data_IF_650323244993
#
_entry.id   IF_650323244993
#
_cell.length_a   1.000
_cell.length_b   1.000
_cell.length_c   1.000
_cell.angle_alpha   90.00
_cell.angle_beta   90.00
_cell.angle_gamma   90.00
#
_symmetry.space_group_name_H-M   'P 1'
#
loop_
_entity.id
_entity.type
_entity.pdbx_description
1 polymer ?
#
# COMPACT_ATOMS: atom_id res chain seq x y z
N UNK A 1 18.67 -0.74 20.33
CA UNK A 1 19.01 -1.18 19.08
C UNK A 1 17.74 -1.26 18.35
N UNK A 2 17.44 -0.35 17.57
CA UNK A 2 15.93 -0.34 16.70
C UNK A 2 16.64 -1.58 15.66
N UNK A 3 16.34 -2.42 15.38
CA UNK A 3 16.10 -3.51 14.41
C UNK A 3 14.83 -2.87 13.23
N UNK A 4 15.44 -1.72 12.38
CA UNK A 4 14.50 -1.39 11.19
C UNK A 4 14.34 -2.07 10.15
N UNK A 5 13.85 -3.13 10.48
CA UNK A 5 13.75 -3.91 9.04
C UNK A 5 12.44 -4.88 9.45
N UNK A 6 11.61 -4.63 8.78
CA UNK A 6 10.04 -5.48 8.68
C UNK A 6 10.61 -6.88 8.62
N UNK A 7 10.08 -7.77 9.62
CA UNK A 7 10.36 -9.07 9.91
C UNK A 7 9.61 -9.87 8.43
N UNK A 8 11.23 -11.13 8.19
CA UNK A 8 10.47 -11.46 6.97
C UNK A 8 9.64 -12.76 7.17
N UNK A 9 8.37 -12.76 6.25
CA UNK A 9 7.53 -14.13 6.53
C UNK A 9 7.94 -14.96 5.34
N UNK A 10 7.52 -15.55 6.07
CA UNK A 10 7.67 -16.72 5.21
C UNK A 10 6.39 -17.70 5.09
N UNK A 11 5.97 -18.27 3.97
CA UNK A 11 4.87 -19.01 3.08
C UNK A 11 4.58 -20.02 3.75
N UNK A 12 3.57 -20.73 4.16
CA UNK A 12 3.30 -21.76 5.12
C UNK A 12 2.94 -22.64 3.87
N UNK A 13 2.28 -22.58 3.04
CA UNK A 13 2.23 -23.01 1.84
C UNK A 13 0.10 -23.30 2.20
N UNK A 14 0.07 -22.66 2.72
CA UNK A 14 -1.85 -22.74 3.50
C UNK A 14 -1.96 -21.18 2.64
N UNK A 15 -3.18 -21.04 2.43
CA UNK A 15 -4.09 -19.76 2.55
C UNK A 15 -3.90 -19.11 3.99
N UNK A 16 -3.48 -17.83 4.22
CA UNK A 16 -3.53 -16.92 5.59
C UNK A 16 -4.99 -16.56 5.69
N UNK A 17 -5.51 -16.23 4.58
CA UNK A 17 -7.35 -15.85 4.94
C UNK A 17 -8.27 -17.01 5.42
N UNK A 18 -7.12 -17.86 6.20
CA UNK A 18 -8.06 -19.11 7.34
C UNK A 18 -9.17 -20.15 6.37
N UNK A 19 -9.04 -20.19 5.12
CA UNK A 19 -10.04 -21.06 4.45
C UNK A 19 -9.24 -22.65 4.11
N UNK A 20 -7.89 -22.69 4.84
CA UNK A 20 -7.42 -24.28 4.53
C UNK A 20 -6.76 -24.41 3.47
N UNK A 21 -7.21 -23.91 2.11
CA UNK A 21 -6.98 -24.47 0.91
C UNK A 21 -5.21 -24.16 0.58
N UNK A 22 -4.68 -24.71 -0.28
CA UNK A 22 -3.21 -24.72 -0.33
C UNK A 22 -2.57 -23.65 -1.47
N UNK A 23 -1.78 -23.60 -1.05
CA UNK A 23 -1.26 -22.13 -2.22
C UNK A 23 -0.22 -22.34 -2.99
N UNK A 24 0.15 -21.99 -4.23
CA UNK A 24 1.34 -22.52 -4.74
C UNK A 24 2.73 -21.94 -3.84
N UNK A 25 3.83 -22.48 -4.55
CA UNK A 25 5.03 -22.20 -3.45
C UNK A 25 5.45 -20.51 -3.44
N UNK A 26 5.90 -20.03 -2.21
CA UNK A 26 6.09 -19.02 -2.34
C UNK A 26 4.73 -17.87 -2.09
N UNK A 27 3.55 -18.49 -2.35
CA UNK A 27 2.83 -17.59 -2.08
C UNK A 27 1.88 -17.61 -0.67
N UNK A 28 1.22 -16.64 -0.34
CA UNK A 28 0.72 -16.02 1.17
C UNK A 28 -0.62 -16.59 1.12
N UNK A 29 -1.53 -16.30 -0.24
CA UNK A 29 -2.91 -16.21 -0.73
C UNK A 29 -3.45 -17.10 -1.73
N UNK A 30 -4.06 -17.74 -1.71
CA UNK A 30 -5.11 -18.11 -2.98
C UNK A 30 -5.50 -16.78 -3.75
N UNK A 31 -6.03 -17.04 -5.22
CA UNK A 31 -6.20 -15.76 -5.49
C UNK A 31 -7.74 -14.60 -5.41
N UNK A 32 -7.02 -13.73 -5.04
CA UNK A 32 -8.08 -12.88 -4.18
C UNK A 32 -8.64 -13.18 -2.86
N UNK A 33 -7.90 -13.99 -2.03
CA UNK A 33 -7.61 -14.02 -0.77
C UNK A 33 -7.55 -13.18 -0.28
N UNK A 34 -6.31 -12.20 -0.54
CA UNK A 34 -5.45 -11.41 0.29
C UNK A 34 -6.60 -10.26 0.69
N UNK A 35 -7.64 -9.89 -0.53
CA UNK A 35 -8.99 -8.88 0.17
C UNK A 35 -10.05 -9.06 0.48
N UNK A 36 -9.92 -10.91 0.55
CA UNK A 36 -10.89 -11.78 2.04
C UNK A 36 -10.24 -11.25 3.34
N UNK A 37 -9.17 -11.60 2.90
CA UNK A 37 -8.25 -10.81 4.55
C UNK A 37 -7.96 -9.97 5.32
N UNK A 38 -7.62 -8.66 4.44
CA UNK A 38 -7.69 -7.38 4.67
C UNK A 38 -9.54 -7.08 5.10
N UNK A 39 -10.29 -7.37 4.36
CA UNK A 39 -11.64 -6.83 4.56
C UNK A 39 -11.96 -7.63 6.24
N UNK A 40 -11.53 -8.65 6.24
CA UNK A 40 -11.81 -9.35 8.01
C UNK A 40 -11.25 -8.69 8.74
N UNK A 41 -9.83 -8.11 8.60
CA UNK A 41 -8.95 -7.39 9.53
C UNK A 41 -9.76 -6.40 9.63
N UNK A 42 -10.31 -5.14 8.28
CA UNK A 42 -10.94 -4.12 8.42
C UNK A 42 -12.08 -3.93 9.92
N UNK A 43 -12.86 -4.97 9.46
CA UNK A 43 -14.10 -5.26 10.57
C UNK A 43 -13.85 -5.96 11.73
N UNK A 44 -12.61 -6.91 12.26
CA UNK A 44 -12.38 -7.12 13.52
C UNK A 44 -11.46 -6.16 14.34
N UNK A 45 -11.01 -4.82 13.50
CA UNK A 45 -9.65 -3.81 14.09
C UNK A 45 -10.29 -2.77 13.94
N UNK A 46 -11.26 -2.08 13.13
CA UNK A 46 -11.62 -1.01 12.72
C UNK A 46 -13.08 -0.43 11.84
N UNK A 47 -14.23 -1.65 12.64
CA UNK A 47 -15.38 -1.41 12.26
C UNK A 47 -16.06 -1.27 10.43
N UNK A 48 -15.01 -2.00 9.81
CA UNK A 48 -14.75 -1.66 8.52
C UNK A 48 -14.77 -0.34 7.89
N UNK A 49 -14.14 0.47 8.77
CA UNK A 49 -13.67 1.73 8.55
C UNK A 49 -12.61 1.86 8.01
N UNK A 50 -12.19 2.46 6.75
CA UNK A 50 -10.81 3.07 6.38
C UNK A 50 -10.93 4.15 7.33
N UNK A 51 -11.54 5.12 7.49
CA UNK A 51 -11.24 6.63 8.33
C UNK A 51 -10.66 5.79 9.76
N UNK A 52 -11.47 5.35 10.40
CA UNK A 52 -11.27 4.83 11.69
C UNK A 52 -9.55 3.68 11.53
N UNK A 53 -9.36 2.62 10.57
CA UNK A 53 -7.67 2.61 9.98
C UNK A 53 -6.89 3.67 10.24
N UNK A 54 -7.02 4.87 9.40
CA UNK A 54 -6.61 6.25 9.60
C UNK A 54 -5.95 6.27 10.62
N UNK A 55 -7.20 6.82 11.43
CA UNK A 55 -7.30 7.36 12.43
C UNK A 55 -6.27 6.72 13.59
N UNK A 56 -6.37 5.36 13.36
CA UNK A 56 -6.07 4.25 14.62
C UNK A 56 -4.02 4.58 14.57
N UNK A 57 -3.94 4.96 13.10
CA UNK A 57 -2.77 4.61 12.60
C UNK A 57 -1.63 6.04 12.74
N UNK A 58 -2.46 7.42 13.69
CA UNK A 58 -2.49 8.56 13.56
C UNK A 58 -2.55 9.80 12.23
N UNK A 59 -3.17 8.77 11.35
CA UNK A 59 -3.82 9.99 10.22
C UNK A 59 -4.85 10.56 10.06
N UNK A 60 -5.11 11.35 9.85
CA UNK A 60 -6.76 12.39 9.13
C UNK A 60 -6.47 12.93 8.33
N UNK A 61 -7.40 14.00 8.39
CA UNK A 61 -7.76 15.56 8.29
C UNK A 61 -6.46 16.39 8.10
N UNK A 62 -5.46 16.87 9.63
CA UNK A 62 -4.30 17.59 9.84
C UNK A 62 -3.05 16.45 9.59
N UNK A 63 -3.28 15.31 9.51
CA UNK A 63 -2.01 14.58 9.29
C UNK A 63 -2.08 13.85 7.90
N UNK A 64 -1.75 13.84 6.58
CA UNK A 64 -1.66 13.47 5.66
C UNK A 64 -1.01 11.99 5.27
N UNK A 65 -1.64 11.00 5.55
CA UNK A 65 -1.19 9.87 4.90
C UNK A 65 -0.49 9.77 3.68
N UNK A 66 -0.59 10.83 2.54
CA UNK A 66 -0.18 10.64 1.38
C UNK A 66 1.22 11.74 1.43
N UNK A 67 0.75 12.40 2.03
CA UNK A 67 2.29 13.06 2.37
C UNK A 67 3.09 12.61 3.17
N UNK A 68 2.69 11.91 4.48
CA UNK A 68 4.09 10.60 4.97
C UNK A 68 4.47 9.83 4.48
N UNK A 69 3.82 9.41 3.63
CA UNK A 69 4.11 8.08 2.51
C UNK A 69 5.31 8.83 1.26
N UNK A 70 5.02 9.72 1.25
CA UNK A 70 6.18 10.80 0.30
C UNK A 70 7.40 11.51 1.07
N UNK A 71 7.19 11.42 2.15
CA UNK A 71 8.30 12.09 2.76
C UNK A 71 8.69 11.02 3.76
N UNK A 72 9.00 9.67 3.94
CA UNK A 72 8.93 8.60 4.63
C UNK A 72 10.53 8.02 3.76
N UNK A 73 11.70 8.22 4.32
CA UNK A 73 12.46 7.55 3.34
C UNK A 73 12.63 6.16 3.06
N UNK A 74 11.96 5.57 3.77
CA UNK A 74 11.45 3.95 3.83
C UNK A 74 10.48 3.78 2.80
N UNK A 75 9.71 4.72 2.40
CA UNK A 75 8.51 4.63 1.58
C UNK A 75 8.79 4.66 0.28
N UNK A 76 8.90 3.85 -1.12
CA UNK A 76 8.38 4.16 -2.46
C UNK A 76 7.42 5.42 -3.20
N UNK A 77 7.24 5.76 -2.41
CA UNK A 77 6.00 6.76 -2.56
C UNK A 77 6.54 7.95 -3.23
N UNK A 78 5.93 8.62 -4.25
CA UNK A 78 6.35 10.02 -5.04
C UNK A 78 5.62 11.06 -5.09
N UNK A 79 5.89 12.09 -4.83
CA UNK A 79 4.75 13.38 -5.56
C UNK A 79 5.68 13.46 -7.10
N UNK A 80 4.38 14.02 -8.21
CA UNK A 80 4.80 14.34 -9.18
C UNK A 80 5.54 15.91 -9.31
N UNK A 81 6.43 15.76 -9.86
CA UNK A 81 7.18 17.30 -10.19
C UNK A 81 6.36 18.47 -11.00
N UNK A 82 5.23 18.01 -11.39
CA UNK A 82 4.56 19.06 -12.51
C UNK A 82 3.27 19.60 -11.41
N UNK A 83 2.45 18.69 -10.47
CA UNK A 83 1.22 18.73 -9.95
C UNK A 83 1.12 18.25 -8.15
N UNK A 84 0.09 17.96 -7.65
CA UNK A 84 -0.21 17.47 -6.41
C UNK A 84 0.02 16.27 -6.57
N UNK A 85 -0.57 15.50 -7.33
CA UNK A 85 -0.42 14.26 -7.36
C UNK A 85 0.88 13.34 -6.81
N UNK A 86 0.62 12.34 -6.39
CA UNK A 86 1.33 11.54 -5.65
C UNK A 86 0.93 10.23 -5.83
N UNK A 87 1.80 9.01 -5.74
CA UNK A 87 1.29 7.48 -5.46
C UNK A 87 2.55 6.80 -5.56
N UNK A 88 2.65 5.37 -5.82
CA UNK A 88 3.81 4.54 -6.60
C UNK A 88 4.72 5.07 -7.84
N UNK A 89 5.58 4.48 -8.07
CA UNK A 89 6.26 4.84 -9.14
C UNK A 89 5.84 4.80 -10.71
N UNK A 90 5.05 3.63 -10.39
CA UNK A 90 4.53 3.11 -11.63
C UNK A 90 2.95 4.41 -12.03
N UNK A 91 2.56 4.40 -10.91
CA UNK A 91 1.42 5.58 -11.24
C UNK A 91 1.56 7.13 -11.13
N UNK A 92 3.13 7.77 -10.60
CA UNK A 92 3.80 8.62 -11.26
C UNK A 92 4.08 8.52 -13.13
N UNK A 93 4.52 7.58 -13.23
CA UNK A 93 4.99 7.74 -14.63
C UNK A 93 4.37 7.53 -15.42
N UNK A 94 2.96 6.74 -15.10
CA UNK A 94 1.53 6.71 -15.95
C UNK A 94 0.82 7.97 -16.35
N UNK A 95 0.37 9.01 -14.51
CA UNK A 95 0.44 10.09 -14.56
C UNK A 95 0.67 10.95 -15.35
N UNK A 96 2.14 10.78 -15.42
CA UNK A 96 3.16 12.05 -16.20
C UNK A 96 3.10 11.93 -17.83
N UNK A 97 2.49 10.53 -17.82
CA UNK A 97 2.33 10.24 -19.69
C UNK A 97 1.13 10.90 -20.30
N UNK A 98 0.40 10.86 -19.11
CA UNK A 98 -0.96 11.23 -19.75
C UNK A 98 -1.78 12.73 -19.26
N UNK A 99 -1.05 13.06 -18.29
CA UNK A 99 -1.64 14.35 -17.80
C UNK A 99 -0.62 15.64 -18.29
N UNK A 100 0.60 15.31 -18.31
CA UNK A 100 1.83 16.02 -19.24
C UNK A 100 2.44 15.70 -20.37
N UNK A 101 1.97 15.93 -21.33
CA UNK A 101 2.58 14.68 -21.74
C UNK A 101 3.26 15.64 -22.93
N UNK A 102 3.34 17.38 -22.80
CA UNK A 102 4.43 18.57 -23.04
C UNK A 102 5.58 18.45 -22.37
N UNK A 103 5.16 17.87 -21.24
CA UNK A 103 6.81 17.92 -20.53
C UNK A 103 7.59 16.30 -20.49
N UNK A 104 6.97 15.84 -20.86
CA UNK A 104 7.58 14.23 -21.00
C UNK A 104 8.54 14.27 -22.24
N UNK A 105 8.47 15.14 -22.97
CA UNK A 105 9.26 15.21 -24.65
C UNK A 105 10.06 15.95 -24.48
N UNK A 106 10.78 16.44 -23.67
CA UNK A 106 12.29 17.57 -23.59
C UNK A 106 13.18 16.10 -22.93
N UNK A 107 13.63 15.20 -24.22
CA UNK A 107 14.61 14.51 -24.12
C UNK A 107 15.33 13.85 -25.30
#
# INVERSE_FOLDING_TARGET
>A
MSITGKPRLIPTGKCWCGCGRDVGLGKFFAAGHDKIAEAALMALKYDGSVAQLLHAHGYGSHHSVRHAAVTDPDCSWEKCADCNYSGAPASIANHRKKDHPERHGLG
#
